data_IF_712119293739
#
_entry.id   IF_712119293739
#
_cell.length_a   1.000
_cell.length_b   1.000
_cell.length_c   1.000
_cell.angle_alpha   90.00
_cell.angle_beta   90.00
_cell.angle_gamma   90.00
#
_symmetry.space_group_name_H-M   'P 1'
#
loop_
_entity.id
_entity.type
_entity.pdbx_description
1 polymer ?
#
# COMPACT_ATOMS: atom_id res chain seq x y z
N UNK A 1 43.52 5.58 -6.41
CA UNK A 1 43.57 6.84 -5.33
C UNK A 1 42.50 7.65 -4.91
N UNK A 2 42.62 8.85 -5.16
CA UNK A 2 42.18 9.74 -5.22
C UNK A 2 40.18 9.89 -4.80
N UNK A 3 40.00 8.97 -6.10
CA UNK A 3 38.30 9.01 -6.20
C UNK A 3 38.20 7.62 -5.08
N UNK A 4 38.89 6.84 -4.58
CA UNK A 4 38.06 5.86 -3.51
C UNK A 4 38.04 6.64 -2.69
N UNK A 5 39.02 7.66 -2.05
CA UNK A 5 38.97 8.27 -0.66
C UNK A 5 38.15 9.08 -0.60
N UNK A 6 37.44 9.68 -1.99
CA UNK A 6 36.29 10.73 -2.07
C UNK A 6 34.96 9.70 -1.41
N UNK A 7 34.92 8.51 -2.15
CA UNK A 7 34.04 7.59 -1.89
C UNK A 7 33.57 7.16 -0.72
N UNK A 8 34.71 7.15 0.46
CA UNK A 8 35.12 6.82 1.49
C UNK A 8 34.53 7.57 2.17
N UNK A 9 34.89 8.95 1.70
CA UNK A 9 34.35 9.67 3.02
C UNK A 9 33.29 10.46 3.04
N UNK A 10 32.92 10.75 1.46
CA UNK A 10 31.62 11.40 0.92
C UNK A 10 30.75 10.27 1.26
N UNK A 11 30.75 9.01 0.63
CA UNK A 11 29.60 8.04 0.57
C UNK A 11 30.04 7.28 2.29
N UNK A 12 30.29 7.28 3.07
CA UNK A 12 30.08 6.40 4.10
C UNK A 12 30.57 7.21 5.70
N UNK A 13 31.82 7.46 5.74
CA UNK A 13 31.68 8.41 6.38
C UNK A 13 30.97 9.60 6.96
N UNK A 14 30.68 10.63 5.99
CA UNK A 14 30.29 11.79 5.80
C UNK A 14 28.57 11.53 6.50
N UNK A 15 28.06 10.52 5.84
CA UNK A 15 26.15 10.61 6.12
C UNK A 15 26.24 9.27 7.49
N UNK A 16 27.02 8.70 7.55
CA UNK A 16 27.09 7.98 9.46
C UNK A 16 27.33 8.48 10.27
N UNK A 17 28.14 9.63 10.40
CA UNK A 17 28.34 10.71 10.87
C UNK A 17 27.38 11.47 11.42
N UNK A 18 26.65 12.28 10.42
CA UNK A 18 25.09 12.79 10.41
C UNK A 18 23.61 12.26 10.92
N UNK A 19 23.98 11.15 10.87
CA UNK A 19 22.51 10.72 11.02
C UNK A 19 23.36 9.55 12.88
N UNK A 20 24.83 9.43 13.18
CA UNK A 20 24.86 9.30 14.53
C UNK A 20 24.37 10.71 15.40
N UNK A 21 24.90 11.77 14.70
CA UNK A 21 24.42 13.10 15.44
C UNK A 21 23.12 13.54 15.11
N UNK A 22 22.86 13.05 14.37
CA UNK A 22 20.84 13.36 14.54
C UNK A 22 20.15 12.39 15.16
N UNK A 23 20.58 11.26 15.51
CA UNK A 23 20.21 10.13 16.43
C UNK A 23 20.07 10.90 17.77
N UNK A 24 21.52 11.23 18.05
CA UNK A 24 21.81 11.46 19.68
C UNK A 24 20.99 12.95 19.55
N UNK A 25 21.03 13.80 18.80
CA UNK A 25 20.07 14.77 19.06
C UNK A 25 18.74 15.14 19.32
N UNK A 26 17.96 14.05 18.55
CA UNK A 26 16.87 13.67 18.50
C UNK A 26 16.42 12.88 19.66
N UNK A 27 17.49 11.94 20.06
CA UNK A 27 17.29 11.32 21.65
C UNK A 27 17.07 12.21 22.88
N UNK A 28 18.14 13.15 22.95
CA UNK A 28 18.22 14.81 23.40
C UNK A 28 17.02 15.62 23.73
N UNK A 29 17.12 15.84 22.58
CA UNK A 29 15.39 16.62 22.34
C UNK A 29 14.39 15.81 22.97
N UNK A 30 14.01 14.61 22.80
CA UNK A 30 12.80 13.65 23.32
C UNK A 30 13.12 13.56 24.70
N UNK A 31 14.35 13.37 25.13
CA UNK A 31 14.89 13.59 26.46
C UNK A 31 14.60 14.63 27.33
N UNK A 32 14.88 15.69 27.17
CA UNK A 32 14.19 16.74 27.22
C UNK A 32 12.68 16.80 27.08
N UNK A 33 11.93 17.20 26.56
CA UNK A 33 10.90 17.01 26.40
C UNK A 33 10.09 15.65 27.52
N UNK A 34 10.31 14.76 27.05
CA UNK A 34 9.87 14.19 28.85
C UNK A 34 10.09 14.57 30.05
N UNK A 35 11.38 15.04 30.67
CA UNK A 35 11.83 15.81 31.50
C UNK A 35 10.76 17.27 31.94
N UNK A 36 10.48 18.08 31.42
CA UNK A 36 9.47 18.98 31.01
C UNK A 36 8.18 18.42 31.11
N UNK A 37 7.63 17.86 30.37
CA UNK A 37 6.40 16.63 30.60
C UNK A 37 6.31 16.43 32.05
N UNK A 38 6.79 15.36 32.44
CA UNK A 38 7.06 14.82 34.04
C UNK A 38 6.76 15.49 34.60
N UNK A 39 7.25 17.01 34.80
CA UNK A 39 7.28 17.85 35.57
C UNK A 39 6.06 18.72 35.29
N UNK A 40 5.01 18.49 34.65
CA UNK A 40 4.16 19.47 34.44
C UNK A 40 3.03 18.15 34.68
N UNK A 41 2.79 17.16 34.64
CA UNK A 41 2.18 16.01 34.96
C UNK A 41 1.40 16.02 36.19
N UNK A 42 2.48 16.27 37.31
CA UNK A 42 1.83 15.93 38.62
C UNK A 42 0.54 16.76 38.83
N UNK A 43 -0.14 17.43 37.69
CA UNK A 43 -0.98 18.52 37.79
C UNK A 43 -2.11 18.33 37.04
N UNK A 44 -1.80 17.37 36.08
CA UNK A 44 -2.58 16.68 34.93
C UNK A 44 -2.60 15.41 34.18
N UNK A 45 -3.09 15.17 34.42
CA UNK A 45 -3.23 13.52 34.28
C UNK A 45 -3.33 13.23 32.09
N UNK A 46 -2.11 12.75 31.63
CA UNK A 46 -1.98 12.57 30.25
C UNK A 46 -2.80 12.11 29.60
N UNK A 47 -3.39 13.39 28.78
CA UNK A 47 -4.13 12.69 27.61
C UNK A 47 -3.95 11.41 26.55
N UNK A 48 -5.01 10.79 26.22
CA UNK A 48 -4.67 9.65 25.62
C UNK A 48 -3.48 9.88 24.35
N UNK A 49 -3.70 10.98 23.33
CA UNK A 49 -2.60 11.44 22.17
C UNK A 49 -1.56 11.56 22.63
N UNK A 50 -1.11 12.16 24.19
CA UNK A 50 0.48 12.35 24.39
C UNK A 50 0.93 11.09 24.53
N UNK A 51 0.52 10.04 25.30
CA UNK A 51 0.64 8.23 25.21
C UNK A 51 1.25 7.46 23.92
N UNK A 52 -0.10 8.26 23.58
CA UNK A 52 0.37 7.72 21.48
C UNK A 52 1.31 8.04 20.95
N UNK A 53 1.87 9.47 20.77
CA UNK A 53 2.90 10.22 20.07
C UNK A 53 3.85 9.60 21.06
N UNK A 54 4.05 9.26 22.38
CA UNK A 54 5.46 9.32 22.62
C UNK A 54 5.96 7.22 22.21
N UNK A 55 4.90 6.36 22.31
CA UNK A 55 5.34 5.33 21.98
C UNK A 55 5.70 5.34 20.32
N UNK A 56 5.32 6.32 19.62
CA UNK A 56 5.53 6.86 17.80
C UNK A 56 6.69 7.33 17.74
N UNK A 57 7.37 7.93 18.60
CA UNK A 57 8.10 8.61 18.62
C UNK A 57 9.68 7.60 19.10
N UNK A 58 9.04 6.45 19.87
CA UNK A 58 10.26 5.60 20.03
C UNK A 58 10.18 4.53 18.92
N UNK A 59 9.49 4.17 18.81
CA UNK A 59 9.22 3.60 17.38
C UNK A 59 9.84 4.23 16.06
N UNK A 60 10.02 5.08 15.85
CA UNK A 60 10.87 6.17 14.81
C UNK A 60 12.07 6.08 14.93
N UNK A 61 12.62 6.70 16.46
CA UNK A 61 14.02 5.97 17.15
C UNK A 61 14.46 4.76 17.00
N UNK A 62 13.61 3.67 17.23
CA UNK A 62 14.20 2.61 17.27
C UNK A 62 14.46 2.09 15.54
N UNK A 63 13.36 2.17 14.52
CA UNK A 63 13.49 2.18 13.04
C UNK A 63 15.05 3.03 12.55
N UNK A 64 14.96 4.18 13.25
CA UNK A 64 16.33 4.69 12.27
C UNK A 64 17.56 4.38 13.37
N UNK A 65 17.48 3.75 14.41
CA UNK A 65 18.45 3.16 14.60
C UNK A 65 19.27 1.57 13.48
N UNK A 66 18.02 1.21 13.73
CA UNK A 66 18.16 -0.14 12.80
C UNK A 66 18.82 0.33 11.39
N UNK A 67 18.11 1.10 10.39
CA UNK A 67 18.43 1.47 8.95
C UNK A 67 19.96 1.97 9.25
N UNK A 68 20.05 2.93 10.36
CA UNK A 68 21.99 2.86 10.51
C UNK A 68 22.45 1.62 10.80
N UNK A 69 22.35 0.95 11.02
CA UNK A 69 22.98 -0.67 11.73
C UNK A 69 23.44 -1.81 10.07
N UNK A 70 21.97 -1.76 9.47
CA UNK A 70 21.82 -2.15 8.46
C UNK A 70 22.45 -1.30 7.47
N UNK A 71 22.53 0.00 7.36
CA UNK A 71 23.33 0.93 6.28
C UNK A 71 24.86 0.66 6.48
N UNK A 72 25.48 0.45 7.66
CA UNK A 72 26.68 0.08 8.00
C UNK A 72 26.28 -1.52 7.65
N UNK A 73 25.98 -2.53 7.80
CA UNK A 73 26.18 -3.72 7.24
C UNK A 73 26.11 -4.21 5.60
N UNK A 74 25.01 -3.36 5.15
CA UNK A 74 25.26 -3.28 3.53
C UNK A 74 26.41 -2.95 2.77
N UNK A 75 27.09 -1.75 3.41
CA UNK A 75 27.76 -0.57 2.83
C UNK A 75 29.21 -1.02 3.02
N UNK A 76 29.58 -1.71 4.30
CA UNK A 76 30.48 -2.29 4.77
C UNK A 76 31.48 -3.14 3.80
N UNK A 77 30.93 -4.08 3.42
CA UNK A 77 31.21 -5.10 1.98
C UNK A 77 32.00 -4.01 0.79
N UNK A 78 31.17 -3.52 0.31
CA UNK A 78 31.84 -2.42 -0.67
C UNK A 78 32.99 -1.70 -0.82
N UNK A 79 33.12 -1.19 0.84
CA UNK A 79 33.91 -0.15 1.43
C UNK A 79 35.32 -0.74 1.96
N UNK A 80 35.10 -2.43 2.25
CA UNK A 80 36.63 -3.12 2.13
C UNK A 80 37.02 -3.78 1.07
N UNK A 81 36.03 -3.88 -0.21
CA UNK A 81 36.23 -3.98 -1.57
C UNK A 81 37.40 -2.74 -2.22
N UNK A 82 37.00 -1.72 -2.03
CA UNK A 82 37.50 -0.38 -2.53
C UNK A 82 38.54 -0.16 -2.34
N UNK A 83 39.05 -0.29 -0.80
CA UNK A 83 40.19 -0.28 -0.34
C UNK A 83 41.35 -1.60 -0.59
N UNK A 84 40.58 -2.68 -0.99
CA UNK A 84 41.47 -3.81 -1.36
C UNK A 84 41.62 -3.48 -2.55
N UNK A 85 41.09 -2.91 -3.30
CA UNK A 85 41.51 -2.70 -5.28
C UNK A 85 42.44 -1.59 -4.96
N UNK A 86 42.06 -0.69 -4.13
CA UNK A 86 43.15 0.39 -4.41
C UNK A 86 44.56 0.09 -3.63
N UNK A 87 44.34 -0.78 -2.80
CA UNK A 87 46.10 -1.31 -2.54
C UNK A 87 46.66 -2.30 -3.26
N UNK A 88 45.80 -3.24 -4.33
CA UNK A 88 46.16 -4.08 -5.52
C UNK A 88 46.91 -3.44 -6.08
N UNK A 89 46.15 -2.13 -6.75
CA UNK A 89 46.65 -1.47 -7.85
C UNK A 89 48.15 -0.77 -7.76
N UNK A 90 48.72 -0.93 -5.99
CA UNK A 90 49.68 -0.59 -6.03
C UNK A 90 51.02 -2.19 -5.57
N UNK A 91 50.32 -3.14 -6.07
CA UNK A 91 51.26 -4.37 -5.48
C UNK A 91 50.47 -5.52 -6.80
N UNK A 92 51.18 -5.49 -7.61
CA UNK A 92 50.02 -6.16 -9.44
C UNK A 92 50.69 -7.53 -9.54
N UNK A 93 51.47 -8.33 -8.64
CA UNK A 93 51.65 -9.23 -8.58
C UNK A 93 50.80 -9.85 -7.83
N UNK A 94 49.56 -10.14 -8.73
CA UNK A 94 48.72 -10.65 -7.89
C UNK A 94 48.27 -12.28 -8.85
N UNK A 95 48.03 -13.20 -8.42
CA UNK A 95 47.71 -14.32 -8.93
C UNK A 95 46.61 -14.44 -9.95
N UNK A 96 46.19 -15.34 -10.85
CA UNK A 96 44.92 -15.29 -11.71
C UNK A 96 43.52 -15.65 -10.66
N UNK A 97 44.01 -16.52 -9.65
CA UNK A 97 42.60 -17.36 -8.74
C UNK A 97 42.50 -16.37 -7.77
N UNK A 98 43.78 -15.30 -7.17
CA UNK A 98 43.01 -14.10 -6.27
C UNK A 98 42.35 -12.79 -6.72
N UNK A 99 42.47 -13.10 -8.20
CA UNK A 99 41.66 -12.29 -8.79
C UNK A 99 40.39 -12.51 -9.33
N UNK A 100 40.05 -13.65 -9.55
CA UNK A 100 38.69 -14.44 -9.65
C UNK A 100 37.97 -14.15 -8.58
N UNK A 101 38.52 -14.73 -7.10
CA UNK A 101 38.09 -14.66 -5.81
C UNK A 101 37.56 -13.13 -5.54
N UNK A 102 38.45 -12.35 -5.87
CA UNK A 102 38.14 -10.30 -5.69
C UNK A 102 37.15 -9.80 -6.49
N UNK A 103 36.72 -10.36 -7.85
CA UNK A 103 35.91 -10.19 -8.47
C UNK A 103 34.58 -11.09 -8.12
N UNK A 104 34.39 -12.27 -7.35
CA UNK A 104 33.01 -12.68 -6.47
C UNK A 104 32.97 -11.84 -5.68
N UNK A 105 33.97 -11.55 -4.51
CA UNK A 105 33.58 -10.56 -3.77
C UNK A 105 33.39 -9.26 -3.76
N UNK A 106 33.39 -8.77 -4.79
CA UNK A 106 33.31 -7.08 -5.66
C UNK A 106 31.74 -7.52 -5.79
N UNK A 107 31.24 -8.75 -6.56
CA UNK A 107 30.02 -8.93 -7.20
C UNK A 107 28.95 -8.95 -5.95
N UNK A 108 29.51 -9.52 -4.76
CA UNK A 108 28.23 -9.68 -3.88
C UNK A 108 28.21 -8.52 -3.21
N UNK A 109 29.29 -7.76 -2.70
CA UNK A 109 29.51 -5.89 -2.65
C UNK A 109 28.37 -5.15 -2.90
N UNK A 110 28.46 -5.39 -4.34
CA UNK A 110 27.94 -4.90 -5.10
C UNK A 110 26.35 -5.17 -5.16
N UNK A 111 25.67 -6.11 -5.32
CA UNK A 111 24.32 -6.90 -4.84
C UNK A 111 24.05 -6.46 -3.57
N UNK A 112 24.48 -6.74 -2.38
CA UNK A 112 24.40 -6.08 -0.90
C UNK A 112 24.07 -4.83 -1.27
N UNK A 113 24.39 -3.85 -1.67
CA UNK A 113 24.61 -2.61 -1.77
C UNK A 113 22.80 -2.21 -3.03
N UNK A 114 22.43 -2.94 -4.17
CA UNK A 114 21.29 -3.18 -4.64
C UNK A 114 20.39 -3.80 -4.05
N UNK A 115 20.78 -4.96 -3.34
CA UNK A 115 19.48 -5.06 -1.94
C UNK A 115 19.45 -3.93 -1.25
N UNK A 116 19.82 -3.23 -0.73
CA UNK A 116 19.91 -2.00 0.54
C UNK A 116 18.34 -1.63 0.39
N UNK A 117 17.68 -0.96 -0.84
CA UNK A 117 16.78 0.26 -0.73
C UNK A 117 15.47 -0.86 -0.66
N UNK A 118 15.54 -2.07 -1.33
CA UNK A 118 14.48 -3.16 -1.04
C UNK A 118 14.73 -3.89 0.20
N UNK A 119 15.32 -3.73 0.93
CA UNK A 119 15.75 -4.52 2.63
C UNK A 119 15.36 -3.23 3.38
N UNK A 120 15.25 -1.92 3.18
CA UNK A 120 14.92 -0.38 4.05
C UNK A 120 13.36 -0.81 3.49
N UNK A 121 12.24 -1.30 3.05
CA UNK A 121 11.01 -1.25 2.91
C UNK A 121 10.21 -2.27 3.72
N UNK A 122 11.30 -3.70 3.72
CA UNK A 122 11.15 -4.87 4.35
C UNK A 122 11.15 -4.68 5.82
N UNK A 123 12.07 -3.53 6.02
CA UNK A 123 12.65 -2.92 6.95
C UNK A 123 11.62 -2.29 7.94
N UNK A 124 11.64 -1.17 7.52
CA UNK A 124 9.66 -0.28 7.85
C UNK A 124 8.75 -1.47 8.41
N UNK A 125 8.56 -2.19 7.56
CA UNK A 125 7.25 -3.27 7.24
C UNK A 125 7.39 -4.08 8.21
N UNK A 126 8.95 -4.60 8.81
CA UNK A 126 8.70 -5.89 9.87
C UNK A 126 8.95 -4.71 11.16
N UNK A 127 9.72 -3.95 11.50
CA UNK A 127 9.77 -2.88 12.61
C UNK A 127 8.52 -2.27 13.06
N UNK A 128 7.85 -1.90 12.12
CA UNK A 128 6.63 -1.04 12.61
C UNK A 128 5.30 -1.77 12.71
N UNK A 129 4.97 -2.49 14.23
CA UNK A 129 3.53 -3.30 14.40
C UNK A 129 2.32 -2.01 13.57
N UNK A 130 2.41 -0.74 13.93
CA UNK A 130 2.08 0.27 13.46
C UNK A 130 1.66 0.56 11.85
N UNK A 131 3.28 0.20 11.09
CA UNK A 131 2.78 0.11 9.97
C UNK A 131 2.30 -0.78 8.93
N UNK A 132 2.38 -1.90 9.62
CA UNK A 132 1.64 -3.28 9.12
C UNK A 132 0.06 -3.07 9.40
N UNK A 133 -0.40 -2.86 10.75
CA UNK A 133 -1.46 -2.50 10.48
C UNK A 133 -2.19 -1.52 9.38
N UNK A 134 -1.75 -0.37 9.44
CA UNK A 134 -1.87 0.67 8.11
C UNK A 134 -1.54 -0.27 6.92
N UNK A 135 -0.29 -1.04 6.21
CA UNK A 135 -0.84 -1.66 5.33
C UNK A 135 -2.09 -2.32 5.15
N UNK A 136 -1.94 -3.47 5.93
CA UNK A 136 -3.06 -4.16 5.82
C UNK A 136 -4.37 -3.52 5.78
N UNK A 137 -4.70 -2.73 6.53
CA UNK A 137 -6.07 -1.50 6.20
C UNK A 137 -5.87 -0.89 5.02
N UNK A 138 -4.91 -0.77 4.07
CA UNK A 138 -4.62 -0.23 2.93
C UNK A 138 -5.35 -1.23 2.05
N UNK A 139 -4.62 -2.55 2.32
CA UNK A 139 -4.30 -3.63 0.93
C UNK A 139 -6.18 -4.25 1.20
N UNK A 140 -6.34 -3.99 2.79
CA UNK A 140 -8.40 -4.23 2.77
C UNK A 140 -9.24 -3.52 1.82
N UNK A 141 -8.50 -2.29 2.23
CA UNK A 141 -9.60 -1.30 1.23
C UNK A 141 -9.43 -1.28 -0.06
N UNK A 142 -8.16 -1.73 -0.65
CA UNK A 142 -8.52 -1.92 -2.24
C UNK A 142 -9.55 -2.91 -3.14
N UNK A 143 -9.75 -3.62 -2.31
CA UNK A 143 -10.82 -4.88 -2.77
C UNK A 143 -12.27 -3.65 -2.60
N UNK A 144 -12.37 -3.00 -1.78
CA UNK A 144 -13.67 -2.45 -1.51
C UNK A 144 -13.78 -0.94 -2.41
N UNK A 145 -12.63 -0.37 -2.78
CA UNK A 145 -12.75 0.22 -3.41
C UNK A 145 -12.95 -0.19 -4.82
N UNK A 146 -12.10 -0.81 -5.23
CA UNK A 146 -12.58 -1.65 -6.46
C UNK A 146 -14.17 -1.71 -6.71
N UNK A 147 -14.37 -2.59 -5.54
CA UNK A 147 -16.17 -2.67 -5.82
C UNK A 147 -16.81 -1.84 -5.73
N UNK A 148 -16.77 -0.80 -4.79
CA UNK A 148 -17.45 0.48 -4.83
C UNK A 148 -17.11 1.41 -6.46
N UNK A 149 -16.17 1.34 -7.02
CA UNK A 149 -16.18 2.38 -8.22
C UNK A 149 -16.65 1.19 -9.91
N UNK A 150 -16.60 -0.40 -9.51
CA UNK A 150 -17.91 -1.18 -10.21
C UNK A 150 -18.85 -0.70 -9.87
N UNK A 151 -19.69 -0.61 -8.86
CA UNK A 151 -20.92 -0.27 -8.14
C UNK A 151 -21.84 1.19 -9.21
N UNK A 152 -20.70 1.71 -9.03
CA UNK A 152 -21.05 3.77 -8.94
C UNK A 152 -21.05 3.95 -10.65
N UNK A 153 -20.92 2.52 -11.81
CA UNK A 153 -20.78 2.89 -13.38
C UNK A 153 -22.33 2.32 -13.44
N UNK A 154 -22.97 1.15 -12.63
CA UNK A 154 -24.23 0.83 -13.05
C UNK A 154 -24.98 1.86 -12.03
N UNK A 155 -24.73 3.35 -12.31
CA UNK A 155 -25.77 4.32 -12.02
C UNK A 155 -27.71 4.03 -12.56
N UNK A 156 -28.34 4.09 -11.71
CA UNK A 156 -29.58 3.35 -12.24
C UNK A 156 -30.35 4.38 -12.72
N UNK A 157 -30.14 4.82 -13.74
CA UNK A 157 -31.00 5.71 -14.83
C UNK A 157 -30.91 5.37 -15.69
N UNK A 158 -30.15 3.91 -16.47
CA UNK A 158 -30.51 3.02 -17.72
C UNK A 158 -32.05 1.74 -17.85
N UNK A 159 -32.25 1.66 -16.10
CA UNK A 159 -32.96 0.84 -16.14
C UNK A 159 -34.81 1.52 -16.35
N UNK A 160 -35.03 2.78 -15.13
CA UNK A 160 -36.56 3.75 -15.87
C UNK A 160 -36.22 4.10 -17.39
N UNK A 161 -35.29 4.27 -18.40
CA UNK A 161 -35.33 4.65 -19.18
C UNK A 161 -35.66 3.47 -19.98
N UNK A 162 -34.89 2.30 -20.06
CA UNK A 162 -35.91 1.10 -20.63
C UNK A 162 -36.91 0.75 -20.37
N UNK A 163 -37.44 1.09 -19.46
CA UNK A 163 -39.22 0.60 -18.85
C UNK A 163 -39.69 1.90 -19.53
N UNK A 164 -39.34 3.07 -19.51
CA UNK A 164 -40.06 3.82 -19.94
C UNK A 164 -40.36 3.91 -21.48
N UNK A 165 -38.97 3.36 -22.78
CA UNK A 165 -38.99 2.35 -23.76
C UNK A 165 -40.16 1.61 -23.72
N UNK A 166 -40.25 0.47 -23.39
CA UNK A 166 -40.70 -0.23 -23.10
C UNK A 166 -42.56 0.35 -23.49
N UNK A 167 -42.69 0.62 -22.34
CA UNK A 167 -44.20 1.23 -21.83
C UNK A 167 -44.86 2.45 -23.03
N UNK A 168 -43.67 3.13 -23.83
CA UNK A 168 -44.24 4.03 -24.62
C UNK A 168 -44.40 2.87 -25.86
N UNK A 169 -43.61 1.86 -26.23
CA UNK A 169 -44.16 0.96 -27.39
C UNK A 169 -44.96 0.00 -27.38
N UNK A 170 -45.44 -0.39 -26.04
CA UNK A 170 -46.85 -1.14 -25.68
C UNK A 170 -47.68 -0.02 -25.85
N UNK A 171 -47.82 1.23 -25.30
CA UNK A 171 -48.90 1.91 -26.25
C UNK A 171 -49.14 2.58 -27.38
N UNK A 172 -48.43 2.52 -27.81
CA UNK A 172 -48.05 2.62 -29.34
C UNK A 172 -49.05 1.40 -30.14
N UNK A 173 -48.51 -0.13 -30.30
CA UNK A 173 -49.27 -1.17 -30.25
C UNK A 173 -50.61 -1.13 -30.02
N UNK A 174 -51.10 -0.91 -28.80
CA UNK A 174 -52.41 -0.62 -28.04
C UNK A 174 -53.46 0.19 -29.43
N UNK A 175 -52.81 1.50 -30.03
CA UNK A 175 -52.95 2.13 -30.57
C UNK A 175 -53.09 2.01 -31.97
N UNK A 176 -52.36 0.95 -32.35
CA UNK A 176 -52.74 0.56 -33.80
C UNK A 176 -53.81 -0.49 -33.46
N UNK A 177 -53.68 -1.58 -32.59
CA UNK A 177 -55.05 -2.46 -32.51
C UNK A 177 -56.46 -1.80 -32.51
N UNK A 178 -56.52 0.03 -31.95
CA UNK A 178 -57.93 0.51 -32.01
C UNK A 178 -57.77 0.80 -33.15
N UNK A 179 -56.98 1.02 -34.49
CA UNK A 179 -57.26 1.57 -35.55
C UNK A 179 -57.56 0.39 -36.74
N UNK A 180 -56.44 -0.62 -35.97
CA UNK A 180 -57.57 -2.31 -37.29
C UNK A 180 -58.95 -2.66 -37.15
N UNK A 181 -59.16 -2.16 -35.85
CA UNK A 181 -60.48 -2.79 -35.19
C UNK A 181 -61.55 -1.81 -35.74
N UNK A 182 -61.64 -0.56 -35.92
CA UNK A 182 -62.19 0.70 -36.78
C UNK A 182 -62.42 0.32 -37.95
N UNK A 183 -61.84 -1.10 -38.30
CA UNK A 183 -62.10 -1.53 -39.72
C UNK A 183 -62.74 -2.97 -39.90
N UNK A 184 -63.29 -3.58 -38.98
CA UNK A 184 -64.38 -4.45 -39.76
C UNK A 184 -65.69 -4.93 -39.08
N UNK A 185 -66.69 -4.52 -39.82
CA UNK A 185 -67.92 -4.28 -39.70
C UNK A 185 -68.33 -5.59 -39.16
N UNK A 186 -69.54 -5.69 -38.16
CA UNK A 186 -70.43 -6.45 -37.03
C UNK A 186 -70.53 -8.08 -38.00
N UNK A 187 -70.33 -9.01 -36.90
CA UNK A 187 -71.29 -10.20 -37.00
C UNK A 187 -71.34 -10.69 -35.82
N UNK A 188 -72.20 -10.06 -34.48
CA UNK A 188 -73.15 -10.81 -33.94
C UNK A 188 -72.83 -12.13 -33.13
N UNK A 189 -73.73 -12.20 -32.34
CA UNK A 189 -73.50 -13.53 -31.77
C UNK A 189 -72.30 -14.28 -30.58
N UNK A 190 -72.43 -14.54 -28.91
CA UNK A 190 -73.54 -14.69 -28.33
C UNK A 190 -72.96 -15.22 -27.24
N UNK A 191 -73.27 -15.25 -26.23
CA UNK A 191 -73.06 -16.13 -25.02
C UNK A 191 -71.85 -16.37 -24.64
N UNK A 192 -71.65 -17.23 -23.07
CA UNK A 192 -72.47 -17.42 -21.97
C UNK A 192 -71.27 -17.77 -21.20
N UNK A 193 -71.13 -18.13 -19.68
CA UNK A 193 -70.73 -18.73 -18.89
C UNK A 193 -68.88 -18.46 -18.93
N UNK A 194 -68.35 -19.14 -18.20
CA UNK A 194 -68.91 -19.24 -17.01
C UNK A 194 -68.00 -19.21 -15.83
N UNK A 195 -68.40 -19.55 -14.33
CA UNK A 195 -67.58 -19.57 -12.81
C UNK A 195 -66.81 -20.06 -13.24
N UNK A 196 -65.55 -20.18 -12.57
CA UNK A 196 -65.33 -20.89 -10.76
C UNK A 196 -63.74 -20.65 -10.67
N UNK A 197 -63.85 -20.77 -9.11
CA UNK A 197 -62.62 -20.42 -8.73
C UNK A 197 -61.94 -21.17 -8.14
N UNK A 198 -60.40 -21.34 -7.93
CA UNK A 198 -59.50 -21.35 -6.66
C UNK A 198 -59.11 -23.23 -6.48
N UNK A 199 -58.20 -22.99 -6.94
CA UNK A 199 -57.62 -24.47 -6.18
C UNK A 199 -56.29 -24.28 -5.61
N UNK A 200 -56.53 -23.87 -4.17
CA UNK A 200 -55.09 -24.06 -3.00
C UNK A 200 -54.83 -25.73 -3.51
N UNK A 201 -53.12 -26.13 -3.03
CA UNK A 201 -52.99 -26.76 -2.62
C UNK A 201 -51.04 -26.68 -2.01
N UNK A 202 -50.71 -26.27 -1.54
CA UNK A 202 -50.19 -27.11 -0.40
C UNK A 202 -49.11 -28.06 -0.68
N UNK A 203 -47.96 -27.98 -0.77
CA UNK A 203 -47.10 -28.52 0.73
C UNK A 203 -46.15 -29.28 0.33
N UNK A 204 -44.88 -29.12 1.42
CA UNK A 204 -44.14 -30.39 1.16
C UNK A 204 -43.40 -31.00 -0.07
N UNK A 205 -41.95 -31.06 0.10
CA UNK A 205 -40.71 -30.83 1.46
C UNK A 205 -39.43 -30.79 0.66
#
# INVERSE_FOLDING_TARGET
MYHAIYVIIGGFIFPTTIMIVCTVLIQRNLARKRRIRNQKVDVVSPTERELKQQLFDRQMLRLLFIQIVCYIIFSLPQMINLVYNTIATTFPNMSADSLAIEGFVAFIAELMLYVFPVTSFYLYTLTSRTFRTELIKFFRSIPTCWRQRWNTQISPTIVPTIIALHTINQQAMAHVSDKVSAKQMPNDLKADGDRIPAHSVKKQE
#
